data_IF_555648591829
#
_entry.id   IF_555648591829
#
_cell.length_a   1.000
_cell.length_b   1.000
_cell.length_c   1.000
_cell.angle_alpha   90.00
_cell.angle_beta   90.00
_cell.angle_gamma   90.00
#
_symmetry.space_group_name_H-M   'P 1'
#
loop_
_entity.id
_entity.type
_entity.pdbx_description
1 polymer ?
#
# COMPACT_ATOMS: atom_id res chain seq x y z
N UNK A 1 13.73 -30.72 -20.14
CA UNK A 1 12.52 -30.74 -18.75
C UNK A 1 12.80 -29.61 -18.85
N UNK A 2 11.48 -28.93 -17.93
CA UNK A 2 10.43 -28.14 -17.62
C UNK A 2 11.26 -27.95 -15.83
N UNK A 3 12.05 -26.81 -15.83
CA UNK A 3 12.19 -26.62 -14.68
C UNK A 3 10.80 -26.36 -13.79
N UNK A 4 10.63 -26.74 -12.42
CA UNK A 4 9.98 -26.80 -11.85
C UNK A 4 9.79 -25.68 -10.74
N UNK A 5 8.18 -25.05 -10.88
CA UNK A 5 7.80 -23.78 -10.63
C UNK A 5 8.47 -23.47 -9.28
N UNK A 6 8.56 -21.98 -9.10
CA UNK A 6 8.69 -21.80 -7.72
C UNK A 6 7.43 -21.01 -6.94
N UNK A 7 7.32 -20.90 -5.27
CA UNK A 7 5.86 -20.69 -5.13
C UNK A 7 6.97 -19.15 -4.46
N UNK A 8 6.27 -18.07 -4.23
CA UNK A 8 6.44 -16.89 -3.86
C UNK A 8 5.35 -16.42 -2.76
N UNK A 9 5.79 -16.13 -1.38
CA UNK A 9 5.07 -15.89 -0.24
C UNK A 9 5.33 -14.59 0.20
N UNK A 10 4.44 -13.56 -0.26
CA UNK A 10 4.30 -12.23 1.14
C UNK A 10 3.67 -12.26 2.13
N UNK A 11 3.77 -12.20 3.13
CA UNK A 11 3.31 -12.29 4.39
C UNK A 11 3.16 -11.16 5.15
N UNK A 12 1.77 -10.02 4.72
CA UNK A 12 2.04 -8.96 6.11
C UNK A 12 1.32 -8.88 6.91
N UNK A 13 0.72 -7.75 7.77
CA UNK A 13 0.52 -7.64 9.11
C UNK A 13 -0.95 -8.01 8.53
N UNK A 14 -1.89 -7.40 7.38
CA UNK A 14 -3.25 -7.70 6.63
C UNK A 14 -3.43 -8.93 6.25
N UNK A 15 -2.39 -9.45 4.96
CA UNK A 15 -2.89 -10.55 4.26
C UNK A 15 -2.09 -11.29 4.05
N UNK A 16 -1.95 -12.22 3.68
CA UNK A 16 -0.91 -13.11 2.74
C UNK A 16 -0.90 -12.72 1.16
N UNK A 17 -0.66 -12.19 0.53
CA UNK A 17 -0.21 -12.73 -1.27
C UNK A 17 0.67 -13.82 -1.42
N UNK A 18 0.44 -14.46 -2.54
CA UNK A 18 1.40 -15.69 -3.00
C UNK A 18 1.40 -15.40 -4.51
N UNK A 19 2.66 -15.65 -5.21
CA UNK A 19 2.26 -16.49 -6.71
C UNK A 19 3.06 -17.71 -7.00
N UNK A 20 3.01 -18.15 -7.77
CA UNK A 20 3.83 -19.38 -8.79
C UNK A 20 4.43 -18.57 -9.35
N UNK A 21 5.57 -18.74 -9.97
CA UNK A 21 6.34 -18.47 -11.14
C UNK A 21 7.10 -19.72 -11.96
N UNK A 22 7.23 -19.75 -12.94
CA UNK A 22 7.78 -20.39 -14.15
C UNK A 22 9.34 -19.95 -13.65
N UNK A 23 10.31 -20.96 -14.36
CA UNK A 23 11.71 -21.10 -14.02
C UNK A 23 12.31 -19.29 -14.88
N UNK A 24 11.58 -19.24 -15.82
CA UNK A 24 11.62 -17.56 -16.46
C UNK A 24 11.02 -17.01 -15.53
N UNK A 25 10.12 -16.83 -14.50
CA UNK A 25 9.39 -15.66 -13.62
C UNK A 25 8.65 -15.43 -14.18
N UNK A 26 7.93 -15.99 -15.39
CA UNK A 26 6.78 -15.86 -15.85
C UNK A 26 5.24 -16.47 -14.53
N UNK A 27 4.24 -15.25 -14.29
CA UNK A 27 3.54 -16.01 -13.30
C UNK A 27 2.53 -16.94 -14.09
N UNK A 28 2.65 -18.09 -12.89
CA UNK A 28 1.64 -19.21 -13.76
C UNK A 28 0.16 -19.14 -12.98
N UNK A 29 0.07 -18.59 -11.36
CA UNK A 29 -0.82 -18.46 -10.55
C UNK A 29 -0.69 -17.39 -9.38
N UNK A 30 -1.71 -16.61 -9.05
CA UNK A 30 -1.44 -16.07 -8.00
C UNK A 30 -2.93 -15.84 -7.17
N UNK A 31 -3.18 -15.41 -5.82
CA UNK A 31 -3.67 -15.30 -5.07
C UNK A 31 -3.41 -14.35 -4.00
N UNK A 32 -4.46 -14.04 -2.92
CA UNK A 32 -4.48 -13.26 -1.12
C UNK A 32 -5.22 -13.98 -0.57
N UNK A 33 -4.70 -14.18 0.69
CA UNK A 33 -5.68 -14.12 1.43
C UNK A 33 -5.54 -13.31 2.83
N UNK A 34 -6.59 -12.92 3.62
CA UNK A 34 -6.81 -12.03 4.91
C UNK A 34 -6.35 -12.66 5.93
N UNK A 35 -5.80 -12.65 7.25
CA UNK A 35 -5.94 -12.84 8.07
C UNK A 35 -7.23 -12.68 9.10
N UNK A 36 -7.79 -13.43 9.28
CA UNK A 36 -8.87 -13.21 10.30
C UNK A 36 -8.17 -13.37 11.54
N UNK A 37 -8.49 -11.89 12.41
CA UNK A 37 -8.18 -12.44 14.24
C UNK A 37 -9.37 -12.76 14.31
N UNK A 38 -9.10 -14.51 14.94
CA UNK A 38 -10.13 -15.08 16.15
C UNK A 38 -10.20 -13.86 17.08
N UNK A 39 -11.22 -13.68 17.64
CA UNK A 39 -11.06 -12.71 19.35
C UNK A 39 -10.66 -13.53 20.13
N UNK A 40 -10.60 -14.85 20.67
CA UNK A 40 -10.42 -15.60 21.17
C UNK A 40 -8.59 -15.83 21.06
N UNK A 41 -8.29 -15.28 20.21
CA UNK A 41 -6.61 -15.07 20.35
C UNK A 41 -5.95 -16.38 19.17
N UNK A 42 -6.68 -17.53 19.23
CA UNK A 42 -6.49 -19.03 19.20
C UNK A 42 -6.64 -19.65 17.83
N UNK A 43 -6.89 -18.87 17.09
CA UNK A 43 -6.87 -19.34 15.08
C UNK A 43 -7.19 -18.50 14.01
N UNK A 44 -6.37 -18.10 13.88
CA UNK A 44 -6.22 -17.24 12.13
C UNK A 44 -7.68 -17.90 11.08
N UNK A 45 -8.60 -17.80 10.97
CA UNK A 45 -9.50 -17.82 10.31
C UNK A 45 -9.00 -17.36 8.50
N UNK A 46 -8.99 -18.14 7.14
CA UNK A 46 -8.66 -17.37 6.41
C UNK A 46 -9.90 -17.55 4.93
N UNK A 47 -10.05 -16.13 5.27
CA UNK A 47 -11.26 -15.66 4.15
C UNK A 47 -10.35 -15.09 2.72
N UNK A 48 -10.77 -15.80 1.24
CA UNK A 48 -10.22 -15.50 -0.02
C UNK A 48 -10.87 -13.89 -0.11
N UNK A 49 -10.11 -13.53 -0.66
CA UNK A 49 -10.05 -11.68 -1.24
C UNK A 49 -10.81 -11.80 -2.64
N UNK A 50 -11.98 -11.27 -3.29
CA UNK A 50 -13.12 -11.23 -4.21
C UNK A 50 -11.74 -10.42 -5.31
N UNK A 51 -11.27 -11.33 -6.29
CA UNK A 51 -10.43 -10.51 -7.59
C UNK A 51 -9.16 -11.69 -7.80
N UNK A 52 -9.53 -12.42 -8.70
CA UNK A 52 -8.27 -13.08 -9.49
C UNK A 52 -7.70 -12.00 -9.93
N UNK A 53 -6.52 -11.90 -9.80
CA UNK A 53 -5.50 -10.75 -10.61
C UNK A 53 -5.45 -11.65 -12.12
N UNK A 54 -5.78 -11.35 -13.06
CA UNK A 54 -5.28 -11.71 -15.06
C UNK A 54 -4.42 -12.76 -14.78
N UNK A 55 -4.20 -13.57 -15.65
CA UNK A 55 -2.98 -14.57 -15.48
C UNK A 55 -1.71 -13.35 -15.99
N UNK A 56 -1.85 -12.36 -16.08
CA UNK A 56 -0.89 -11.55 -17.17
C UNK A 56 -0.79 -10.58 -15.71
N UNK A 57 0.27 -10.55 -15.30
CA UNK A 57 0.17 -9.46 -13.53
C UNK A 57 1.36 -8.10 -14.65
N UNK A 58 0.73 -7.35 -15.56
CA UNK A 58 1.14 -6.17 -15.52
C UNK A 58 -0.18 -5.11 -15.60
N UNK A 59 -0.68 -4.32 -15.14
CA UNK A 59 -1.73 -3.59 -15.38
C UNK A 59 -0.51 -2.36 -15.01
N UNK A 60 -0.13 -1.73 -16.25
CA UNK A 60 0.88 -0.31 -15.90
C UNK A 60 -0.41 0.47 -15.94
N UNK A 61 -1.03 0.97 -15.12
CA UNK A 61 -2.01 2.10 -15.59
C UNK A 61 -1.10 3.29 -15.26
N UNK A 62 -0.67 3.90 -16.51
CA UNK A 62 -0.15 5.06 -16.50
C UNK A 62 -1.65 6.02 -16.72
N UNK A 63 -1.90 7.07 -15.56
CA UNK A 63 -2.78 7.96 -15.25
C UNK A 63 -1.45 9.29 -15.62
N UNK A 64 -1.50 10.01 -16.74
CA UNK A 64 -1.47 11.30 -17.05
C UNK A 64 -2.17 12.41 -16.21
N UNK A 65 -1.85 13.04 -15.31
CA UNK A 65 -2.50 14.08 -15.01
C UNK A 65 -1.69 15.13 -15.82
N UNK A 66 -2.81 15.49 -16.85
CA UNK A 66 -2.39 16.82 -17.54
C UNK A 66 -2.50 18.00 -16.39
N UNK A 67 -1.66 18.62 -16.32
CA UNK A 67 -1.53 19.95 -15.98
C UNK A 67 -0.61 21.03 -16.82
N UNK A 68 -1.14 21.46 -18.29
CA UNK A 68 -0.16 22.67 -18.69
C UNK A 68 -0.49 24.02 -17.90
N UNK A 69 0.41 24.38 -17.35
CA UNK A 69 1.22 25.12 -16.76
C UNK A 69 2.37 25.58 -16.81
N UNK A 70 3.29 26.17 -17.78
CA UNK A 70 4.83 26.46 -17.81
C UNK A 70 5.27 27.22 -16.75
N UNK A 71 5.86 26.64 -15.83
CA UNK A 71 7.00 27.63 -15.39
C UNK A 71 7.24 28.96 -15.84
N UNK A 72 7.39 30.07 -15.25
CA UNK A 72 8.04 31.26 -15.22
C UNK A 72 9.28 30.99 -14.31
N UNK A 73 10.43 30.97 -14.66
CA UNK A 73 11.96 31.45 -13.74
C UNK A 73 12.02 32.30 -13.63
N UNK A 74 12.25 33.01 -12.26
CA UNK A 74 13.53 32.93 -12.60
C UNK A 74 14.48 32.97 -10.88
N UNK A 75 16.21 32.43 -11.28
CA UNK A 75 17.40 32.86 -10.02
C UNK A 75 17.44 32.99 -9.05
N UNK A 76 18.28 32.42 -8.32
CA UNK A 76 19.43 32.93 -7.80
C UNK A 76 19.61 32.09 -6.48
N UNK A 77 20.90 31.12 -6.55
CA UNK A 77 21.74 31.30 -5.69
C UNK A 77 21.81 30.85 -4.50
N UNK A 78 22.94 29.66 -4.34
CA UNK A 78 23.80 29.45 -3.07
C UNK A 78 23.76 29.36 -1.50
N UNK A 79 23.62 27.99 -1.23
CA UNK A 79 24.46 27.72 -0.38
C UNK A 79 23.83 26.34 0.83
N UNK A 80 25.46 25.42 0.44
CA UNK A 80 25.00 24.19 1.73
C UNK A 80 25.45 24.21 3.29
N UNK A 81 24.48 24.34 3.61
CA UNK A 81 24.80 24.19 5.00
C UNK A 81 23.51 23.20 5.93
N UNK A 82 24.22 22.34 7.01
CA UNK A 82 23.79 21.72 7.55
C UNK A 82 22.47 22.08 8.45
N UNK A 83 21.73 20.89 9.07
CA UNK A 83 20.18 20.63 9.64
C UNK A 83 20.75 21.50 11.07
N UNK A 84 20.31 22.63 10.99
CA UNK A 84 20.39 23.42 13.15
C UNK A 84 18.37 23.70 12.77
N UNK A 85 17.84 23.00 13.77
CA UNK A 85 16.71 23.13 14.37
C UNK A 85 17.35 24.67 14.37
N UNK A 86 16.89 25.96 14.05
CA UNK A 86 16.21 26.88 14.46
C UNK A 86 15.16 27.29 15.09
N UNK A 87 15.08 27.26 16.53
CA UNK A 87 14.09 28.10 16.94
C UNK A 87 14.07 29.49 16.79
N UNK A 88 12.84 29.41 16.21
CA UNK A 88 12.49 31.24 15.64
C UNK A 88 10.85 31.44 16.59
N UNK A 89 11.63 32.71 17.49
CA UNK A 89 10.39 33.11 18.40
C UNK A 89 9.62 33.38 18.09
N UNK A 90 8.36 33.53 17.86
CA UNK A 90 7.21 33.58 17.57
C UNK A 90 6.62 35.27 18.07
N UNK A 91 6.91 36.06 17.82
CA UNK A 91 6.23 37.01 17.84
C UNK A 91 4.76 37.37 17.55
N UNK A 92 4.17 37.74 19.01
CA UNK A 92 2.31 37.46 19.02
C UNK A 92 1.96 38.66 18.26
N UNK A 93 1.24 39.02 17.14
CA UNK A 93 0.24 39.93 16.50
C UNK A 93 -0.70 39.68 17.91
N UNK A 94 -1.43 41.57 17.84
CA UNK A 94 -2.47 41.14 18.98
C UNK A 94 -4.22 40.93 17.86
N UNK A 95 -4.76 40.42 18.88
CA UNK A 95 -6.22 39.85 18.86
C UNK A 95 -6.39 40.75 17.97
N UNK A 96 -7.20 40.38 16.74
CA UNK A 96 -8.60 40.70 16.13
C UNK A 96 -10.14 41.07 17.28
N UNK A 97 -10.39 42.14 16.98
CA UNK A 97 -11.64 42.18 17.17
C UNK A 97 -13.17 41.27 17.11
N UNK A 98 -13.68 41.39 17.91
CA UNK A 98 -15.20 40.45 17.38
C UNK A 98 -16.01 41.60 16.76
N UNK A 99 -15.89 40.64 15.37
CA UNK A 99 -17.61 40.94 14.67
C UNK A 99 -19.01 40.69 15.69
N UNK A 100 -19.09 41.63 16.17
CA UNK A 100 -20.94 41.50 16.84
C UNK A 100 -21.60 41.96 15.56
N UNK A 101 -22.79 41.31 15.01
CA UNK A 101 -24.16 42.11 14.35
C UNK A 101 -23.88 42.62 13.08
N UNK A 102 -24.62 41.04 12.45
CA UNK A 102 -25.74 41.56 11.58
C UNK A 102 -26.41 39.79 10.89
N UNK A 103 -27.63 39.68 11.56
CA UNK A 103 -28.41 38.40 11.53
C UNK A 103 -29.82 38.57 11.83
N UNK A 104 -30.23 39.92 11.21
CA UNK A 104 -31.53 39.78 11.68
C UNK A 104 -32.42 39.47 10.39
N UNK A 105 -33.61 38.56 10.55
CA UNK A 105 -34.41 38.53 9.73
C UNK A 105 -34.65 38.19 8.00
N UNK A 106 -35.35 37.22 7.69
CA UNK A 106 -36.37 37.36 6.78
C UNK A 106 -37.38 35.58 6.87
N UNK A 107 -38.56 36.32 7.16
CA UNK A 107 -39.51 35.26 7.80
C UNK A 107 -39.99 34.39 6.15
N UNK A 108 -40.55 33.67 6.86
CA UNK A 108 -41.98 32.78 5.76
C UNK A 108 -42.02 32.76 4.99
N UNK A 109 -42.60 31.20 4.39
CA UNK A 109 -43.97 31.00 4.26
C UNK A 109 -43.77 29.75 3.55
N UNK A 110 -44.74 29.23 4.05
CA UNK A 110 -45.10 27.80 4.37
C UNK A 110 -45.95 27.17 2.51
N UNK A 111 -45.40 26.07 2.42
CA UNK A 111 -46.61 25.25 1.51
C UNK A 111 -46.63 23.72 1.69
N UNK A 112 -47.39 23.43 2.18
CA UNK A 112 -48.07 22.58 2.60
C UNK A 112 -48.85 21.38 1.22
N UNK A 113 -47.84 20.21 1.02
CA UNK A 113 -48.61 19.46 0.17
C UNK A 113 -48.90 17.82 0.26
N UNK A 114 -49.78 17.49 1.25
CA UNK A 114 -50.13 16.41 1.25
C UNK A 114 -50.31 15.19 0.08
N UNK A 115 -49.92 13.85 -0.12
CA UNK A 115 -50.34 13.06 -1.26
C UNK A 115 -49.99 11.77 -0.66
N UNK A 116 -51.48 11.33 -0.42
CA UNK A 116 -51.61 9.77 -0.28
C UNK A 116 -50.85 8.75 -0.65
N UNK A 117 -50.39 7.69 0.10
CA UNK A 117 -50.05 6.19 -0.41
C UNK A 117 -51.41 5.57 -1.42
N UNK A 118 -51.28 4.88 -2.35
CA UNK A 118 -51.87 3.45 -2.54
C UNK A 118 -50.91 2.56 -2.05
N UNK A 119 -51.91 1.47 -0.95
CA UNK A 119 -51.83 0.06 -1.46
C UNK A 119 -51.72 -0.90 -2.30
N UNK A 120 -50.99 -1.80 -2.90
CA UNK A 120 -50.72 -2.76 -3.55
C UNK A 120 -49.72 -4.12 -3.09
N UNK A 121 -50.43 -5.16 -2.22
CA UNK A 121 -49.97 -6.01 -2.31
C UNK A 121 -49.24 -6.74 -3.81
N UNK A 122 -48.64 -7.66 -3.98
CA UNK A 122 -48.75 -8.81 -4.60
C UNK A 122 -46.90 -9.28 -3.94
N UNK A 123 -46.96 -10.52 -3.64
CA UNK A 123 -45.96 -11.49 -3.94
C UNK A 123 -45.16 -12.03 -4.53
N UNK A 124 -44.20 -11.63 -4.70
CA UNK A 124 -43.00 -12.38 -5.84
C UNK A 124 -41.50 -13.19 -4.76
N UNK A 125 -42.09 -14.34 -5.03
CA UNK A 125 -40.81 -15.69 -5.08
C UNK A 125 -39.23 -14.65 -5.36
N UNK A 126 -38.48 -14.57 -4.14
CA UNK A 126 -37.30 -14.36 -4.10
C UNK A 126 -36.64 -15.37 -4.99
N UNK A 127 -36.31 -15.83 -5.56
CA UNK A 127 -34.99 -17.34 -5.74
C UNK A 127 -33.73 -16.39 -5.09
N UNK A 128 -33.52 -17.05 -3.74
CA UNK A 128 -31.85 -16.42 -3.76
C UNK A 128 -31.02 -17.36 -4.56
N UNK A 129 -30.57 -16.42 -5.45
CA UNK A 129 -29.19 -16.87 -5.95
C UNK A 129 -28.18 -17.30 -4.89
N UNK A 130 -27.74 -18.48 -4.67
CA UNK A 130 -26.71 -18.79 -3.75
C UNK A 130 -25.65 -18.36 -4.82
N UNK A 131 -24.89 -17.16 -4.43
CA UNK A 131 -23.55 -17.02 -5.03
C UNK A 131 -22.62 -18.07 -4.90
N UNK A 132 -21.74 -18.61 -5.72
CA UNK A 132 -20.90 -19.48 -5.51
C UNK A 132 -19.90 -19.55 -4.81
N UNK A 133 -19.91 -20.50 -3.60
CA UNK A 133 -18.91 -20.42 -2.72
C UNK A 133 -17.49 -20.03 -3.04
N UNK A 134 -16.54 -19.48 -2.68
CA UNK A 134 -15.37 -18.69 -3.31
C UNK A 134 -14.57 -19.88 -2.39
N UNK A 135 -13.93 -20.48 -3.63
CA UNK A 135 -12.65 -21.38 -2.97
C UNK A 135 -12.00 -21.68 -1.73
N UNK A 136 -11.99 -21.96 -0.83
CA UNK A 136 -11.02 -21.97 0.14
C UNK A 136 -9.40 -22.14 -0.11
N UNK A 137 -8.89 -21.56 0.45
CA UNK A 137 -7.37 -21.56 0.47
C UNK A 137 -6.89 -22.90 0.21
N UNK A 138 -7.62 -23.72 0.70
CA UNK A 138 -6.61 -24.95 0.28
C UNK A 138 -7.66 -25.62 -1.06
N UNK A 139 -8.51 -25.09 -1.59
CA UNK A 139 -8.96 -25.44 -2.51
C UNK A 139 -8.01 -24.82 -3.73
N UNK A 140 -7.37 -23.64 -3.59
CA UNK A 140 -7.11 -22.78 -4.53
C UNK A 140 -5.68 -23.26 -4.60
N UNK A 141 -4.94 -23.81 -3.47
CA UNK A 141 -3.61 -24.46 -3.95
C UNK A 141 -3.87 -26.18 -4.21
N UNK A 142 -4.79 -26.15 -4.39
CA UNK A 142 -5.29 -28.21 -4.09
C UNK A 142 -4.68 -28.22 -6.26
N UNK A 143 -4.94 -27.18 -6.74
CA UNK A 143 -5.00 -27.44 -8.25
C UNK A 143 -3.65 -26.82 -8.72
N UNK A 144 -2.74 -26.50 -7.92
CA UNK A 144 -1.31 -25.72 -8.09
C UNK A 144 -0.40 -27.22 -8.73
N UNK A 145 0.88 -26.89 -9.64
CA UNK A 145 1.67 -27.71 -9.63
C UNK A 145 2.51 -27.54 -8.28
N UNK A 146 3.44 -29.14 -8.01
CA UNK A 146 4.13 -28.99 -7.13
C UNK A 146 5.35 -28.10 -7.53
N UNK A 147 5.69 -27.10 -6.51
CA UNK A 147 6.61 -26.22 -6.74
C UNK A 147 8.24 -26.97 -6.42
N UNK A 148 9.19 -26.25 -6.59
CA UNK A 148 10.66 -26.87 -6.65
C UNK A 148 11.30 -26.22 -5.25
N UNK A 149 10.36 -24.99 -4.90
CA UNK A 149 10.78 -24.22 -3.65
C UNK A 149 9.64 -23.38 -3.26
N UNK A 150 9.76 -22.81 -1.92
CA UNK A 150 8.98 -21.47 -1.48
C UNK A 150 10.05 -20.74 -1.11
N UNK A 151 9.78 -19.33 -1.32
CA UNK A 151 10.53 -18.35 -0.69
C UNK A 151 9.56 -17.14 -0.31
N UNK A 152 9.53 -16.83 1.22
CA UNK A 152 8.81 -16.18 1.75
C UNK A 152 9.34 -14.81 2.61
N UNK A 153 8.45 -13.82 2.28
CA UNK A 153 8.59 -12.83 2.96
C UNK A 153 7.80 -12.49 3.86
N UNK A 154 8.40 -12.47 5.28
CA UNK A 154 7.43 -12.33 6.50
C UNK A 154 7.71 -11.17 7.33
N UNK A 155 6.75 -10.49 7.79
CA UNK A 155 6.82 -9.15 8.53
C UNK A 155 5.20 -9.40 9.76
N UNK A 156 4.77 -10.27 9.27
CA UNK A 156 3.30 -10.70 10.03
C UNK A 156 4.11 -11.63 11.50
N UNK A 157 5.21 -11.52 11.86
CA UNK A 157 5.58 -12.30 12.92
C UNK A 157 5.64 -14.36 13.22
N UNK A 158 5.76 -14.36 14.31
CA UNK A 158 6.15 -16.27 14.50
C UNK A 158 4.74 -16.51 14.08
N UNK A 159 3.72 -16.50 14.58
CA UNK A 159 2.73 -17.00 14.11
C UNK A 159 2.02 -17.19 12.98
N UNK A 160 2.43 -16.24 11.96
CA UNK A 160 1.76 -15.90 10.39
C UNK A 160 2.80 -16.84 10.34
N UNK A 161 4.21 -17.18 10.87
CA UNK A 161 5.52 -17.99 9.84
C UNK A 161 4.81 -19.25 10.42
N UNK A 162 4.86 -19.79 11.21
CA UNK A 162 3.93 -21.40 11.64
C UNK A 162 2.92 -21.78 11.14
N UNK A 163 1.59 -20.98 10.67
CA UNK A 163 1.00 -21.18 9.92
C UNK A 163 0.86 -21.52 8.26
N UNK A 164 2.10 -20.45 8.03
CA UNK A 164 2.48 -20.77 6.20
C UNK A 164 2.78 -22.02 6.80
N UNK A 165 4.29 -22.28 7.71
CA UNK A 165 4.42 -23.98 7.53
C UNK A 165 3.66 -25.10 7.97
N UNK A 166 2.73 -24.82 8.17
CA UNK A 166 1.59 -25.59 8.52
C UNK A 166 1.05 -26.12 6.88
N UNK A 167 0.71 -24.91 6.56
CA UNK A 167 -0.50 -24.78 5.23
C UNK A 167 0.54 -25.86 4.27
N UNK A 168 1.91 -25.16 4.02
CA UNK A 168 2.70 -25.69 3.34
C UNK A 168 3.18 -27.35 3.15
N UNK A 169 3.16 -27.80 4.69
CA UNK A 169 3.65 -28.94 5.01
C UNK A 169 1.92 -29.84 4.58
N UNK A 170 1.12 -29.84 4.65
CA UNK A 170 -0.18 -29.90 4.74
C UNK A 170 -0.28 -30.41 2.97
N UNK A 171 0.10 -29.63 2.44
CA UNK A 171 0.23 -30.01 0.80
C UNK A 171 1.55 -30.16 0.05
N UNK A 172 2.88 -29.41 0.80
CA UNK A 172 4.27 -29.77 0.26
C UNK A 172 5.18 -30.43 1.31
N UNK A 173 4.64 -31.62 1.88
CA UNK A 173 5.96 -32.03 3.22
C UNK A 173 7.36 -31.38 2.84
N UNK A 174 7.79 -32.02 1.60
CA UNK A 174 9.11 -31.96 1.87
C UNK A 174 9.46 -30.97 0.88
N UNK A 175 9.07 -29.52 0.40
CA UNK A 175 8.94 -28.79 0.23
C UNK A 175 10.47 -27.60 0.76
N UNK A 176 11.82 -27.24 -0.17
CA UNK A 176 11.89 -26.66 0.49
C UNK A 176 11.80 -24.83 0.24
N UNK A 177 12.21 -24.52 2.02
CA UNK A 177 11.84 -22.84 2.17
C UNK A 177 12.94 -22.53 2.48
N UNK A 178 12.16 -20.89 1.97
CA UNK A 178 13.54 -20.07 2.61
C UNK A 178 12.96 -18.55 2.40
N UNK A 179 12.91 -18.28 4.08
CA UNK A 179 12.67 -17.17 4.61
C UNK A 179 13.73 -15.72 3.99
N UNK A 180 13.35 -15.28 3.35
CA UNK A 180 13.87 -13.78 2.58
C UNK A 180 14.41 -12.94 4.14
N UNK A 181 15.07 -12.35 3.95
CA UNK A 181 15.60 -11.17 4.91
C UNK A 181 16.44 -10.47 4.08
N UNK A 182 16.59 -9.15 4.32
CA UNK A 182 17.23 -8.20 4.11
C UNK A 182 18.77 -8.23 4.00
N UNK A 183 19.70 -7.96 2.93
CA UNK A 183 20.95 -7.96 2.92
C UNK A 183 22.06 -6.60 2.65
N UNK A 184 22.97 -6.51 2.99
CA UNK A 184 24.12 -5.34 2.60
C UNK A 184 23.80 -5.36 0.92
N UNK A 185 23.67 -6.27 -0.03
CA UNK A 185 23.17 -6.02 -1.29
C UNK A 185 23.09 -7.57 -2.16
N UNK A 186 21.88 -6.84 -3.03
CA UNK A 186 21.78 -8.17 -3.18
C UNK A 186 20.65 -7.84 -4.70
N UNK A 187 20.61 -8.57 -5.99
CA UNK A 187 19.57 -7.73 -7.14
C UNK A 187 19.94 -6.44 -7.54
N UNK A 188 21.14 -6.61 -7.13
CA UNK A 188 21.70 -4.43 -7.93
C UNK A 188 21.34 -3.41 -6.86
N UNK A 189 20.72 -3.75 -5.55
CA UNK A 189 20.65 -3.03 -5.03
C UNK A 189 21.18 -2.94 -2.98
N UNK A 190 22.20 -1.85 -2.97
CA UNK A 190 22.75 -1.98 -2.21
C UNK A 190 21.97 -1.30 -0.67
N UNK A 191 22.14 -1.61 0.42
CA UNK A 191 21.33 -1.22 1.33
C UNK A 191 22.59 -0.81 2.49
N UNK A 192 21.63 0.83 2.55
CA UNK A 192 22.62 1.79 3.37
C UNK A 192 22.13 2.32 5.05
N UNK A 193 21.46 0.72 4.87
CA UNK A 193 21.17 0.58 6.54
C UNK A 193 22.12 0.26 7.68
N UNK A 194 22.14 1.16 8.91
CA UNK A 194 23.31 0.98 9.40
C UNK A 194 23.29 -0.56 9.76
N UNK A 195 22.43 -1.44 10.11
CA UNK A 195 22.00 -2.34 10.17
C UNK A 195 21.21 -3.11 9.18
N UNK A 196 21.64 -3.83 8.02
CA UNK A 196 21.25 -3.81 6.76
C UNK A 196 19.98 -5.14 7.08
N UNK A 197 20.31 -6.50 7.88
CA UNK A 197 19.43 -7.28 7.89
C UNK A 197 18.02 -6.66 8.90
N UNK A 198 18.27 -5.99 9.88
CA UNK A 198 16.97 -4.67 10.29
C UNK A 198 15.99 -3.91 9.25
N UNK A 199 16.28 -3.81 8.02
CA UNK A 199 15.07 -3.59 7.37
C UNK A 199 14.01 -5.19 6.78
N UNK A 200 12.84 -5.45 6.90
CA UNK A 200 11.87 -5.82 6.98
C UNK A 200 12.30 -6.16 5.17
N UNK A 201 11.64 -7.27 4.96
CA UNK A 201 12.13 -8.40 3.95
C UNK A 201 10.41 -8.12 3.05
N UNK A 202 9.80 -7.09 3.14
CA UNK A 202 8.58 -6.76 2.18
C UNK A 202 9.63 -5.31 1.72
N UNK A 203 9.81 -5.05 2.40
CA UNK A 203 10.66 -3.04 1.71
C UNK A 203 11.85 -3.95 0.96
N UNK A 204 12.57 -4.72 0.95
CA UNK A 204 13.53 -5.02 0.53
C UNK A 204 13.45 -5.62 -0.45
N UNK A 205 12.33 -6.78 -0.81
CA UNK A 205 11.97 -6.94 -2.00
C UNK A 205 11.20 -6.36 -3.08
N UNK A 206 10.25 -5.18 -1.68
CA UNK A 206 9.98 -4.58 -2.77
C UNK A 206 10.72 -3.33 -3.49
N UNK A 207 12.03 -3.01 -3.16
CA UNK A 207 12.90 -2.14 -3.59
C UNK A 207 13.12 -2.99 -4.96
N UNK A 208 14.03 -4.16 -4.61
CA UNK A 208 14.49 -5.18 -5.75
C UNK A 208 13.09 -5.47 -7.02
N UNK A 209 12.26 -5.31 -6.83
CA UNK A 209 10.92 -5.25 -7.97
C UNK A 209 11.09 -3.97 -8.46
N UNK A 210 10.96 -2.70 -7.89
CA UNK A 210 10.88 -1.61 -7.85
C UNK A 210 12.35 -1.48 -9.08
N UNK A 211 13.47 -1.61 -8.76
CA UNK A 211 14.81 -1.33 -9.70
C UNK A 211 14.52 -2.51 -10.75
N UNK A 212 14.06 -3.22 -10.92
CA UNK A 212 13.65 -4.42 -12.01
C UNK A 212 12.56 -3.60 -13.07
N UNK A 213 11.72 -3.72 -12.42
CA UNK A 213 10.76 -2.98 -13.28
C UNK A 213 10.96 -1.03 -13.63
N UNK A 214 11.58 -0.60 -12.89
CA UNK A 214 11.99 0.84 -13.60
C UNK A 214 13.55 0.88 -13.28
N UNK A 215 14.61 0.15 -14.49
CA UNK A 215 15.79 0.64 -14.88
C UNK A 215 16.53 1.56 -14.86
N UNK A 216 17.37 2.06 -13.80
CA UNK A 216 18.32 3.69 -14.33
C UNK A 216 17.74 4.78 -13.71
N UNK A 217 16.64 4.64 -13.10
CA UNK A 217 15.40 5.58 -12.64
C UNK A 217 15.72 5.76 -11.00
N UNK A 218 15.68 7.48 -10.44
CA UNK A 218 15.53 7.50 -9.12
C UNK A 218 13.93 7.26 -9.12
N UNK A 219 13.84 6.43 -7.42
CA UNK A 219 12.45 5.99 -7.23
C UNK A 219 12.09 6.60 -5.58
N UNK A 220 11.27 7.08 -5.69
CA UNK A 220 10.19 7.08 -4.12
C UNK A 220 9.60 6.06 -4.49
N UNK A 221 9.46 4.78 -3.64
CA UNK A 221 8.41 3.75 -3.22
C UNK A 221 7.53 4.22 -2.55
N UNK A 222 6.02 4.08 -2.36
CA UNK A 222 5.36 4.19 -1.93
C UNK A 222 4.43 2.75 -1.13
N UNK A 223 4.52 2.23 -0.29
CA UNK A 223 3.69 1.10 0.54
C UNK A 223 2.94 1.75 1.43
N UNK A 224 1.83 1.03 1.01
CA UNK A 224 0.26 1.18 1.24
C UNK A 224 -0.46 -0.26 2.31
N UNK A 225 0.17 -0.09 3.57
CA UNK A 225 -0.61 -1.07 4.38
C UNK A 225 -0.74 -0.73 5.48
N UNK A 226 -0.68 -1.82 6.93
CA UNK A 226 -1.06 -1.29 7.96
C UNK A 226 -0.02 0.09 8.61
N UNK A 227 1.19 0.03 8.02
CA UNK A 227 2.07 1.19 7.89
C UNK A 227 1.92 1.43 6.24
N UNK A 228 2.20 2.97 5.85
CA UNK A 228 2.93 3.34 5.27
C UNK A 228 4.15 3.67 5.25
N UNK A 229 5.05 3.00 4.13
CA UNK A 229 6.42 3.02 4.01
C UNK A 229 6.95 3.71 2.69
N UNK A 230 7.89 4.98 2.85
CA UNK A 230 8.62 5.13 2.02
C UNK A 230 10.03 4.64 1.38
N UNK A 231 10.46 4.41 0.58
CA UNK A 231 11.88 3.91 0.15
C UNK A 231 12.17 4.88 -0.70
N UNK A 232 13.56 5.32 -0.57
CA UNK A 232 14.51 6.27 -1.27
C UNK A 232 15.35 5.35 -2.16
N UNK A 233 15.47 5.11 -3.25
CA UNK A 233 16.06 4.51 -3.70
C UNK A 233 16.81 4.88 -5.50
N UNK A 234 18.30 5.20 -5.38
CA UNK A 234 19.07 6.00 -6.63
C UNK A 234 18.68 5.21 -7.96
N UNK A 235 18.93 5.50 -8.75
CA UNK A 235 18.82 5.08 -10.31
C UNK A 235 20.68 3.87 -10.46
N UNK A 236 20.98 4.11 -9.34
CA UNK A 236 22.38 3.02 -9.95
C UNK A 236 21.72 1.72 -8.90
N UNK A 237 20.80 1.76 -8.11
CA UNK A 237 20.68 0.85 -6.88
C UNK A 237 20.31 0.94 -5.48
N UNK A 238 21.25 2.30 -4.82
CA UNK A 238 21.17 2.77 -3.61
C UNK A 238 20.10 2.95 -2.67
N UNK A 239 19.88 2.58 -1.87
CA UNK A 239 18.57 2.52 -0.72
C UNK A 239 19.62 3.33 0.22
N UNK A 240 18.57 4.71 0.21
CA UNK A 240 19.51 5.76 0.91
C UNK A 240 19.06 6.13 2.36
N UNK A 241 17.79 5.09 2.04
CA UNK A 241 16.87 5.08 3.66
C UNK A 241 15.53 5.37 3.62
N UNK A 242 14.91 5.51 4.28
CA UNK A 242 12.91 5.16 4.12
C UNK A 242 12.45 6.01 5.45
N UNK A 243 11.22 5.92 5.08
CA UNK A 243 10.08 6.76 5.92
C UNK A 243 9.12 5.71 6.31
N UNK A 244 8.66 5.88 7.75
CA UNK A 244 7.84 4.75 8.52
C UNK A 244 6.58 5.42 9.23
N UNK A 245 5.40 5.29 8.76
CA UNK A 245 4.45 6.34 9.31
C UNK A 245 3.19 5.22 9.31
N UNK A 246 2.11 5.67 10.31
CA UNK A 246 0.96 5.09 10.92
C UNK A 246 0.25 4.92 8.95
N UNK A 247 -0.02 3.78 8.54
CA UNK A 247 -1.37 3.62 7.49
C UNK A 247 -2.44 4.25 7.82
N UNK A 248 -2.96 4.70 6.71
CA UNK A 248 -4.67 5.56 6.67
C UNK A 248 -5.52 4.54 7.66
N UNK A 249 -6.28 3.40 7.70
CA UNK A 249 -6.39 2.77 8.28
C UNK A 249 -6.22 3.12 9.90
N UNK A 250 -5.17 2.61 9.58
CA UNK A 250 -4.88 3.06 11.21
C UNK A 250 -4.26 3.97 11.98
N UNK A 251 -4.50 5.38 11.26
CA UNK A 251 -4.91 6.64 11.67
C UNK A 251 -5.73 7.20 12.25
N UNK A 252 -6.54 6.63 11.09
CA UNK A 252 -8.34 6.80 11.85
C UNK A 252 -8.72 5.51 12.88
N UNK A 253 -8.68 4.53 12.66
CA UNK A 253 -8.50 3.71 14.08
C UNK A 253 -7.69 3.99 15.07
N UNK A 254 -6.38 4.49 15.42
CA UNK A 254 -6.01 5.04 16.21
C UNK A 254 -6.59 6.43 17.07
N UNK A 255 -7.32 7.23 16.24
CA UNK A 255 -8.18 8.27 16.62
C UNK A 255 -9.35 7.77 17.25
N UNK A 256 -10.07 7.14 16.64
CA UNK A 256 -11.43 6.58 17.27
C UNK A 256 -11.14 5.91 18.23
N UNK A 257 -10.14 5.32 18.74
CA UNK A 257 -9.69 4.41 20.10
C UNK A 257 -8.98 5.00 21.16
N UNK A 258 -8.56 6.20 20.84
CA UNK A 258 -7.72 7.35 21.48
C UNK A 258 -8.85 8.18 21.81
N UNK A 259 -10.14 8.58 21.44
CA UNK A 259 -10.51 9.84 21.45
C UNK A 259 -12.21 9.28 21.89
N UNK A 260 -12.58 10.32 23.21
CA UNK A 260 -13.97 9.84 23.74
C UNK A 260 -14.92 10.02 22.99
N UNK A 261 -14.93 10.64 22.04
CA UNK A 261 -16.09 11.18 20.57
C UNK A 261 -15.81 10.87 18.84
N UNK A 262 -14.85 10.61 18.95
CA UNK A 262 -14.49 10.69 17.51
C UNK A 262 -15.27 8.82 17.60
N UNK A 263 -15.50 8.24 15.76
CA UNK A 263 -15.93 7.60 15.36
C UNK A 263 -14.71 6.56 15.44
N UNK A 264 -14.97 5.58 15.39
CA UNK A 264 -13.76 4.12 15.05
C UNK A 264 -14.32 3.86 13.50
N UNK A 265 -13.92 3.99 12.21
CA UNK A 265 -13.91 4.00 10.97
C UNK A 265 -13.23 2.94 10.54
N UNK A 266 -13.45 1.61 9.77
CA UNK A 266 -13.37 0.79 8.62
C UNK A 266 -12.55 1.56 7.57
N UNK A 267 -11.74 0.44 6.30
CA UNK A 267 -12.36 1.41 5.29
C UNK A 267 -12.74 1.92 4.25
N UNK A 268 -14.14 0.47 4.53
CA UNK A 268 -14.89 0.78 3.75
C UNK A 268 -15.89 2.25 4.20
N UNK A 269 -16.05 2.20 5.24
CA UNK A 269 -16.49 3.60 6.52
C UNK A 269 -16.27 4.94 5.75
N UNK A 270 -14.93 4.52 5.80
CA UNK A 270 -13.87 5.84 5.77
C UNK A 270 -14.03 6.64 4.14
N UNK A 271 -13.90 5.46 3.22
CA UNK A 271 -14.48 5.89 2.26
C UNK A 271 -15.92 6.26 2.01
N UNK A 272 -17.08 5.63 2.07
CA UNK A 272 -18.02 5.77 1.91
C UNK A 272 -18.35 7.65 2.68
N UNK A 273 -17.18 7.99 3.51
CA UNK A 273 -17.52 9.07 4.17
C UNK A 273 -17.21 10.32 3.22
N UNK A 274 -15.87 10.12 2.97
CA UNK A 274 -15.64 10.75 1.59
C UNK A 274 -16.17 11.11 0.15
N UNK A 275 -16.95 10.01 -0.22
CA UNK A 275 -17.81 10.16 -1.39
C UNK A 275 -18.65 11.03 -1.07
N UNK A 276 -19.28 11.45 0.22
CA UNK A 276 -20.19 12.11 0.59
C UNK A 276 -20.00 13.75 0.28
N UNK A 277 -18.70 13.95 0.30
CA UNK A 277 -17.82 15.30 -0.07
C UNK A 277 -17.43 15.66 -1.02
N UNK A 278 -17.92 16.44 -1.08
CA UNK A 278 -17.15 17.80 -2.23
C UNK A 278 -16.05 18.66 -2.16
N UNK A 279 -15.85 18.64 -1.14
CA UNK A 279 -15.06 19.20 -0.45
C UNK A 279 -13.63 18.89 0.50
N UNK A 280 -12.32 19.01 0.39
CA UNK A 280 -11.46 18.74 1.18
C UNK A 280 -11.78 18.63 2.95
N UNK A 281 -12.52 19.98 2.97
CA UNK A 281 -13.15 20.42 4.22
C UNK A 281 -14.27 19.79 4.58
N UNK A 282 -14.62 19.03 5.01
CA UNK A 282 -15.87 17.82 5.38
C UNK A 282 -17.02 19.00 6.24
N UNK A 283 -17.90 18.60 6.55
CA UNK A 283 -19.16 19.46 7.99
C UNK A 283 -19.85 18.42 8.37
N UNK A 284 -19.30 17.12 8.28
CA UNK A 284 -19.10 15.93 9.30
C UNK A 284 -18.19 15.39 10.23
N UNK A 285 -18.20 15.02 11.24
CA UNK A 285 -17.11 14.14 12.11
C UNK A 285 -16.31 12.96 11.21
N UNK A 286 -17.05 11.56 10.68
CA UNK A 286 -16.56 10.82 10.16
C UNK A 286 -16.10 11.31 8.46
N UNK A 287 -16.45 12.00 7.71
CA UNK A 287 -15.26 12.68 6.32
C UNK A 287 -14.31 13.15 7.54
N UNK A 288 -14.88 14.39 7.74
CA UNK A 288 -13.42 15.19 8.63
C UNK A 288 -12.24 14.40 8.78
N UNK A 289 -12.72 12.99 9.62
CA UNK A 289 -11.60 12.25 10.25
C UNK A 289 -11.19 11.34 9.18
N UNK A 290 -11.97 11.26 7.57
CA UNK A 290 -11.09 10.31 6.69
C UNK A 290 -10.28 11.15 6.13
N UNK A 291 -11.17 12.27 5.74
CA UNK A 291 -10.11 13.64 4.85
C UNK A 291 -8.51 14.09 5.43
N UNK A 292 -9.04 14.06 6.58
CA UNK A 292 -7.52 14.73 7.77
C UNK A 292 -6.63 13.45 7.50
N UNK A 293 -6.68 12.10 7.59
CA UNK A 293 -5.87 11.27 7.98
C UNK A 293 -5.05 11.18 6.00
N UNK A 294 -6.38 10.96 5.10
CA UNK A 294 -6.39 10.52 3.75
C UNK A 294 -4.72 12.44 2.96
N UNK A 295 -5.38 13.23 3.54
CA UNK A 295 -4.39 14.76 2.68
C UNK A 295 -3.02 14.50 4.17
N UNK A 296 -3.04 14.22 5.46
CA UNK A 296 -1.75 13.33 5.89
C UNK A 296 -0.83 12.74 5.04
N UNK A 297 -1.35 11.40 4.75
CA UNK A 297 -0.50 10.77 4.11
C UNK A 297 -0.48 11.00 2.29
N UNK A 298 -0.96 11.49 1.86
CA UNK A 298 -0.72 12.37 0.43
C UNK A 298 0.28 13.50 0.82
N UNK A 299 0.45 14.20 2.04
CA UNK A 299 1.31 15.35 2.12
C UNK A 299 2.78 14.75 2.35
N UNK A 300 2.80 13.72 3.18
CA UNK A 300 3.98 13.23 3.42
C UNK A 300 4.39 12.66 2.27
N UNK A 301 3.86 12.03 1.13
CA UNK A 301 4.78 11.49 0.06
C UNK A 301 4.77 12.56 -0.98
N UNK A 302 4.63 13.78 -1.06
CA UNK A 302 4.60 14.78 -2.10
C UNK A 302 5.57 15.36 -1.04
N UNK A 303 5.71 15.44 -0.11
CA UNK A 303 6.74 16.38 1.06
C UNK A 303 8.40 15.78 0.21
N UNK A 304 8.08 14.58 0.84
CA UNK A 304 9.25 13.20 0.70
C UNK A 304 9.70 13.43 -1.53
N UNK A 305 8.33 13.29 -2.16
CA UNK A 305 9.11 13.39 -3.60
C UNK A 305 9.78 14.77 -4.37
N UNK A 306 8.85 15.98 -3.35
CA UNK A 306 9.93 16.90 -3.17
C UNK A 306 11.06 17.40 -3.05
N UNK A 307 11.37 17.23 -1.94
CA UNK A 307 12.68 16.70 -1.15
C UNK A 307 13.89 16.13 -1.92
N UNK A 308 13.07 15.02 -2.59
CA UNK A 308 14.60 14.18 -3.17
C UNK A 308 14.79 14.63 -4.51
N UNK A 309 13.73 14.92 -4.86
CA UNK A 309 13.80 15.90 -6.62
C UNK A 309 15.06 16.88 -6.27
N UNK A 310 14.60 17.70 -5.08
CA UNK A 310 15.38 19.05 -4.50
C UNK A 310 16.95 18.59 -4.18
N UNK A 311 16.88 17.59 -3.35
CA UNK A 311 18.01 16.98 -3.00
C UNK A 311 19.05 16.55 -4.26
N UNK A 312 18.57 15.59 -5.36
CA UNK A 312 19.11 14.62 -6.05
C UNK A 312 19.72 15.93 -6.89
N UNK A 313 18.72 16.45 -7.50
CA UNK A 313 18.34 17.95 -8.45
C UNK A 313 18.38 16.79 -9.79
N UNK A 314 16.98 15.77 -9.78
CA UNK A 314 16.99 14.47 -11.01
C UNK A 314 15.74 14.22 -10.48
N UNK A 315 14.92 13.82 -11.74
CA UNK A 315 13.83 13.14 -12.03
C UNK A 315 13.33 12.16 -10.54
N UNK A 316 12.52 12.00 -10.22
CA UNK A 316 12.13 10.70 -8.84
C UNK A 316 10.54 10.49 -9.84
N UNK A 317 10.96 8.98 -10.00
CA UNK A 317 9.31 8.08 -10.11
C UNK A 317 8.88 8.00 -8.77
N UNK A 318 7.39 8.43 -8.46
CA UNK A 318 6.82 8.30 -7.14
C UNK A 318 6.22 6.88 -7.87
N UNK A 319 6.55 5.73 -7.42
CA UNK A 319 5.71 4.19 -7.60
C UNK A 319 4.87 3.83 -6.12
N UNK A 320 3.72 3.85 -6.27
CA UNK A 320 2.67 3.62 -5.51
C UNK A 320 2.57 2.22 -5.36
N UNK A 321 2.37 1.06 -3.90
CA UNK A 321 1.89 -0.06 -4.32
C UNK A 321 0.85 -0.08 -2.72
N UNK A 322 0.54 -1.41 -2.22
CA UNK A 322 -0.51 -2.01 -1.35
C UNK A 322 -2.08 -1.52 -1.24
N UNK A 323 -2.40 -2.28 0.00
CA UNK A 323 -3.89 -2.10 -0.57
C UNK A 323 -4.78 -0.98 -0.34
N UNK A 324 -4.25 0.59 0.23
CA UNK A 324 -4.72 1.56 0.55
C UNK A 324 -4.47 2.68 -0.65
N UNK A 325 -3.37 1.97 -1.76
CA UNK A 325 -3.06 2.98 -3.11
C UNK A 325 -3.96 4.05 -3.57
N UNK A 326 -5.12 3.44 -4.03
CA UNK A 326 -6.15 3.72 -5.06
C UNK A 326 -6.72 4.76 -4.56
N UNK A 327 -6.81 5.17 -2.70
CA UNK A 327 -7.51 5.84 -2.33
C UNK A 327 -6.48 7.21 -1.71
N UNK A 328 -5.30 6.73 -1.57
CA UNK A 328 -4.05 7.51 -1.91
C UNK A 328 -3.92 8.29 -3.29
N UNK A 329 -3.67 7.69 -4.36
CA UNK A 329 -3.59 7.85 -5.00
C UNK A 329 -4.48 9.11 -5.99
N UNK A 330 -5.54 9.01 -5.54
CA UNK A 330 -6.92 9.70 -5.49
C UNK A 330 -6.58 11.81 -4.85
N UNK A 331 -5.63 10.95 -3.73
CA UNK A 331 -5.50 12.62 -2.84
C UNK A 331 -4.33 13.14 -3.37
N UNK A 332 -3.52 12.57 -4.18
CA UNK A 332 -2.09 13.42 -4.61
C UNK A 332 -1.86 14.04 -5.85
N UNK A 333 -1.56 15.11 -5.82
CA UNK A 333 -1.02 16.28 -7.14
C UNK A 333 0.10 15.90 -8.35
N UNK A 334 1.03 15.00 -7.40
CA UNK A 334 2.33 15.01 -7.95
C UNK A 334 1.71 13.01 -9.26
N UNK A 335 2.65 12.84 -10.30
CA UNK A 335 2.77 12.66 -11.37
C UNK A 335 3.06 11.22 -10.54
N UNK A 336 2.58 9.35 -10.54
CA UNK A 336 3.07 8.60 -9.88
C UNK A 336 2.76 7.29 -10.36
N UNK A 337 3.05 6.18 -10.40
CA UNK A 337 2.71 4.87 -11.20
C UNK A 337 2.43 4.21 -10.00
N UNK A 338 1.20 3.33 -10.62
CA UNK A 338 1.03 2.38 -9.80
C UNK A 338 1.49 0.79 -9.99
N UNK A 339 2.11 -0.18 -9.09
CA UNK A 339 2.65 -1.31 -8.73
C UNK A 339 2.40 -2.37 -7.76
N UNK A 340 1.38 -3.06 -8.31
CA UNK A 340 0.74 -3.72 -6.66
C UNK A 340 1.28 -5.04 -6.51
N UNK A 341 2.69 -5.62 -7.16
CA UNK A 341 3.40 -6.72 -7.05
C UNK A 341 4.46 -6.78 -6.83
N UNK A 342 5.29 -5.39 -6.56
CA UNK A 342 6.68 -5.06 -6.54
C UNK A 342 7.26 -6.26 -5.40
N UNK A 343 6.22 -6.31 -3.92
CA UNK A 343 7.24 -7.52 -3.22
C UNK A 343 7.06 -8.88 -4.24
N UNK A 344 6.05 -9.28 -4.02
CA UNK A 344 6.47 -10.53 -5.21
C UNK A 344 7.36 -10.78 -6.44
N UNK A 345 7.16 -9.66 -7.56
CA UNK A 345 8.15 -9.44 -8.15
C UNK A 345 9.32 -9.60 -7.42
N UNK A 346 9.88 -8.59 -6.42
CA UNK A 346 11.43 -8.87 -5.90
C UNK A 346 11.97 -10.69 -5.14
N UNK A 347 10.76 -10.79 -4.78
CA UNK A 347 11.23 -12.32 -4.56
C UNK A 347 11.48 -13.44 -5.57
N UNK A 348 10.71 -12.78 -6.84
CA UNK A 348 11.12 -13.99 -7.97
C UNK A 348 12.29 -13.72 -8.42
N UNK A 349 12.88 -12.40 -8.49
CA UNK A 349 14.53 -12.32 -8.53
C UNK A 349 15.67 -12.38 -7.49
N UNK A 350 14.98 -12.72 -6.58
CA UNK A 350 15.80 -13.04 -5.23
C UNK A 350 15.80 -14.51 -5.46
N UNK A 351 15.04 -15.46 -5.36
CA UNK A 351 14.83 -16.87 -6.02
C UNK A 351 15.93 -16.84 -6.92
N UNK A 352 15.66 -16.72 -8.30
CA UNK A 352 16.23 -16.73 -9.67
C UNK A 352 17.80 -16.34 -9.49
N UNK A 353 18.03 -15.51 -8.33
CA UNK A 353 19.38 -15.02 -8.06
C UNK A 353 20.48 -16.49 -7.16
N UNK A 354 19.70 -16.63 -6.05
CA UNK A 354 20.28 -17.93 -5.47
C UNK A 354 20.15 -19.00 -6.48
N UNK A 355 19.37 -19.26 -7.25
CA UNK A 355 19.53 -20.52 -7.98
C UNK A 355 20.62 -20.26 -9.32
N UNK A 356 20.83 -19.31 -9.94
CA UNK A 356 21.84 -19.04 -10.51
C UNK A 356 23.76 -19.64 -10.46
N UNK A 357 23.93 -20.31 -11.40
CA UNK A 357 25.24 -21.06 -11.65
C UNK A 357 26.72 -19.92 -10.62
N UNK A 358 27.02 -19.90 -10.07
CA UNK A 358 28.51 -19.27 -9.63
C UNK A 358 28.75 -18.49 -10.14
N UNK A 359 28.83 -19.31 -11.66
CA UNK A 359 30.45 -18.64 -13.08
C UNK A 359 29.22 -17.42 -13.16
N UNK A 360 27.38 -17.08 -13.07
CA UNK A 360 27.63 -15.32 -13.29
C UNK A 360 28.09 -14.43 -12.20
N UNK A 361 27.96 -15.67 -10.86
CA UNK A 361 28.37 -14.31 -9.66
C UNK A 361 29.78 -13.22 -10.36
N UNK A 362 30.51 -13.96 -10.78
CA UNK A 362 32.08 -13.11 -11.19
C UNK A 362 31.90 -11.56 -12.12
N UNK A 363 30.91 -11.15 -12.73
CA UNK A 363 30.83 -10.37 -13.78
C UNK A 363 30.24 -9.85 -13.23
N UNK A 364 29.25 -9.35 -12.34
CA UNK A 364 28.05 -8.13 -11.87
C UNK A 364 29.06 -7.95 -10.35
#
# INVERSE_FOLDING_TARGET
MSEAPCLLIDAGNSRIKWALVDSRGEWMANGAFEHERDETGLGDVVKPLHGALDARGSALSQTPAQSDLAPKSPHDAADARGFAFSQATVQADPAPKPLHDAFEARDSSAHTHTNKAPNGDDASITSEATAPATPSTEAAWSALPTPSSAWISNVAGASVQARIERMLDARWPNLRRTVVRAKARQCGVVNCYTAPDRLGSDRWSGMIGARAAFPGEHLLIATFGTATTLEALRADGTFIGGLIAPGWSLMMQSLGSNTAQLPTLDAASARAALDRTASRFATDTAAALSAGCLLAQASLIERAWHDLRAQWQAEVRLVLGGGAANEIAGALSVPHTRHDSLVLSGLALIARDATAPISRKLSD
#
